data_IF_004881125006
#
_entry.id   IF_004881125006
#
_cell.length_a   1.000
_cell.length_b   1.000
_cell.length_c   1.000
_cell.angle_alpha   90.00
_cell.angle_beta   90.00
_cell.angle_gamma   90.00
#
_symmetry.space_group_name_H-M   'P 1'
#
loop_
_entity.id
_entity.type
_entity.pdbx_description
1 polymer ?
#
# COMPACT_ATOMS: atom_id res chain seq x y z
N UNK A 1 -9.83 35.41 25.99
CA UNK A 1 -11.26 35.02 26.50
C UNK A 1 -11.76 33.93 25.19
N UNK A 2 -11.60 34.61 24.00
CA UNK A 2 -11.72 33.70 23.29
C UNK A 2 -10.82 32.23 22.86
N UNK A 3 -9.33 32.50 23.29
CA UNK A 3 -8.00 31.80 22.71
C UNK A 3 -8.55 30.70 23.68
N UNK A 4 -8.90 30.69 24.76
CA UNK A 4 -9.34 29.34 25.79
C UNK A 4 -9.64 28.47 25.43
N UNK A 5 -10.94 28.94 24.97
CA UNK A 5 -12.08 28.09 24.20
C UNK A 5 -11.31 27.12 23.10
N UNK A 6 -10.60 27.53 22.25
CA UNK A 6 -10.14 26.79 21.17
C UNK A 6 -9.27 25.51 21.78
N UNK A 7 -8.44 25.97 22.69
CA UNK A 7 -7.21 25.29 22.99
C UNK A 7 -7.86 23.85 23.95
N UNK A 8 -9.14 24.30 25.08
CA UNK A 8 -9.63 23.05 25.91
C UNK A 8 -10.03 22.54 24.87
N UNK A 9 -10.75 22.43 23.63
CA UNK A 9 -11.50 22.04 22.59
C UNK A 9 -10.76 20.75 21.85
N UNK A 10 -9.28 21.19 21.58
CA UNK A 10 -8.49 20.23 20.97
C UNK A 10 -7.66 19.43 22.18
N UNK A 11 -7.30 19.91 23.11
CA UNK A 11 -6.67 19.14 24.19
C UNK A 11 -8.17 17.97 24.48
N UNK A 12 -9.38 18.13 24.59
CA UNK A 12 -10.49 17.30 24.72
C UNK A 12 -10.43 16.23 23.67
N UNK A 13 -10.01 16.48 22.21
CA UNK A 13 -10.40 15.63 21.19
C UNK A 13 -9.04 14.51 20.84
N UNK A 14 -8.09 15.28 21.42
CA UNK A 14 -6.85 14.35 21.59
C UNK A 14 -6.77 13.68 22.86
N UNK A 15 -7.80 13.86 23.98
CA UNK A 15 -7.91 12.67 24.94
C UNK A 15 -9.26 12.15 24.89
N UNK A 16 -10.04 12.44 23.71
CA UNK A 16 -10.93 11.39 23.27
C UNK A 16 -10.13 10.18 22.18
N UNK A 17 -9.27 10.36 21.44
CA UNK A 17 -8.64 9.51 20.47
C UNK A 17 -7.61 8.61 21.62
N UNK A 18 -7.78 9.00 23.06
CA UNK A 18 -6.67 8.47 24.14
C UNK A 18 -7.29 7.63 24.83
N UNK A 19 -8.87 7.96 24.86
CA UNK A 19 -9.76 7.23 25.97
C UNK A 19 -9.88 5.91 25.59
N UNK A 20 -9.27 4.53 25.68
CA UNK A 20 -9.13 3.42 26.04
C UNK A 20 -8.54 2.59 25.30
N UNK A 21 -7.14 2.45 25.25
CA UNK A 21 -6.31 1.44 24.95
C UNK A 21 -7.02 0.37 26.22
N UNK A 22 -7.55 -0.44 25.87
CA UNK A 22 -7.80 -1.73 26.11
C UNK A 22 -6.84 -3.22 26.35
N UNK A 23 -6.40 -3.20 24.65
CA UNK A 23 -5.43 -3.95 24.22
C UNK A 23 -3.54 -3.50 24.52
N UNK A 24 -2.87 -4.19 24.92
CA UNK A 24 -1.33 -4.07 25.34
C UNK A 24 -1.06 -3.84 23.67
N UNK A 25 -1.68 -3.72 22.80
CA UNK A 25 -1.20 -3.49 21.02
C UNK A 25 -1.89 -2.54 20.48
N UNK A 26 -1.39 -1.60 19.96
CA UNK A 26 -2.46 -0.68 19.66
C UNK A 26 -3.04 -0.76 18.24
N UNK A 27 -2.80 -1.99 17.47
CA UNK A 27 -3.44 -2.62 16.22
C UNK A 27 -4.09 -3.79 16.41
N UNK A 28 -4.75 -3.47 17.83
CA UNK A 28 -6.24 -4.67 18.05
C UNK A 28 -7.43 -3.86 18.97
N UNK A 29 -7.16 -2.63 19.09
CA UNK A 29 -8.07 -1.40 19.44
C UNK A 29 -8.43 0.18 19.07
N UNK A 30 -9.42 0.71 19.33
CA UNK A 30 -9.55 1.79 18.85
C UNK A 30 -10.33 1.70 17.51
N UNK A 31 -9.70 2.41 16.74
CA UNK A 31 -9.88 2.55 15.28
C UNK A 31 -9.23 1.05 14.19
N UNK A 32 -8.19 0.40 14.88
CA UNK A 32 -7.82 -1.12 14.68
C UNK A 32 -7.96 -2.51 15.54
N UNK A 33 -9.78 -1.73 16.13
CA UNK A 33 -10.58 -3.18 16.65
C UNK A 33 -11.11 -4.19 15.04
N UNK A 34 -10.62 -5.06 15.77
CA UNK A 34 -11.10 -6.29 14.47
C UNK A 34 -12.64 -6.17 13.56
N UNK A 35 -12.75 -6.49 12.84
CA UNK A 35 -14.12 -7.20 12.53
C UNK A 35 -14.57 -8.50 13.14
N UNK A 36 -15.43 -8.69 13.08
CA UNK A 36 -16.19 -9.78 13.77
C UNK A 36 -16.78 -10.78 12.37
N UNK A 37 -17.71 -10.33 11.30
CA UNK A 37 -18.39 -10.62 10.89
C UNK A 37 -18.02 -10.34 9.18
N UNK A 38 -18.36 -11.53 8.23
CA UNK A 38 -18.44 -10.91 7.21
C UNK A 38 -19.72 -10.36 6.79
N UNK A 39 -19.74 -9.15 6.07
CA UNK A 39 -20.94 -8.30 5.57
C UNK A 39 -21.48 -8.38 3.37
N UNK A 40 -22.90 -7.99 3.85
CA UNK A 40 -23.06 -7.79 2.75
C UNK A 40 -24.34 -6.96 2.28
N UNK A 41 -23.70 -5.60 1.60
CA UNK A 41 -24.58 -4.41 1.95
C UNK A 41 -24.84 -4.09 0.29
N UNK A 42 -26.46 -4.02 0.02
CA UNK A 42 -26.94 -4.21 -1.70
C UNK A 42 -27.70 -2.75 -1.35
N UNK A 43 -27.83 -1.93 -0.54
CA UNK A 43 -28.64 -0.27 -0.29
C UNK A 43 -28.27 0.36 0.17
N UNK A 44 -27.00 1.16 -0.11
CA UNK A 44 -26.08 1.91 0.28
C UNK A 44 -26.42 3.68 -0.03
N UNK A 45 -26.55 4.06 1.32
CA UNK A 45 -26.66 5.52 1.39
C UNK A 45 -25.70 6.41 0.88
N UNK A 46 -26.03 7.03 -0.41
CA UNK A 46 -25.13 8.09 -0.95
C UNK A 46 -25.38 9.73 -0.87
N UNK A 47 -24.69 10.57 -0.40
CA UNK A 47 -24.33 11.84 -0.69
C UNK A 47 -23.53 12.71 -1.78
N UNK A 48 -24.45 13.28 -2.37
CA UNK A 48 -23.32 14.02 -3.59
C UNK A 48 -23.90 13.44 -5.01
N UNK A 49 -23.07 13.09 -5.83
CA UNK A 49 -23.47 12.28 -7.10
C UNK A 49 -22.24 11.54 -7.61
N UNK A 50 -22.12 10.29 -7.58
CA UNK A 50 -21.57 9.55 -8.21
C UNK A 50 -21.45 9.39 -9.71
N UNK A 51 -20.16 9.98 -10.51
CA UNK A 51 -20.23 10.52 -11.34
C UNK A 51 -20.04 8.98 -12.64
N UNK A 52 -21.25 8.87 -13.74
CA UNK A 52 -21.79 8.05 -14.09
C UNK A 52 -20.51 7.19 -15.00
N UNK A 53 -19.37 7.93 -15.29
CA UNK A 53 -18.52 7.09 -15.95
C UNK A 53 -17.02 6.69 -14.96
N UNK A 54 -17.96 6.07 -13.49
CA UNK A 54 -16.96 5.58 -12.80
C UNK A 54 -17.25 4.37 -12.63
N UNK A 55 -17.28 3.57 -13.49
CA UNK A 55 -17.69 2.05 -13.73
C UNK A 55 -16.59 0.94 -13.32
N UNK A 56 -16.43 0.21 -12.13
CA UNK A 56 -15.97 -0.84 -11.26
C UNK A 56 -15.72 -1.13 -10.23
N UNK A 57 -14.90 -0.89 -9.22
CA UNK A 57 -14.68 -1.40 -7.43
C UNK A 57 -13.74 -1.13 -7.29
N UNK A 58 -13.71 -0.24 -5.92
CA UNK A 58 -12.59 -0.01 -5.00
C UNK A 58 -12.73 -1.81 -3.92
N UNK A 59 -11.32 -1.81 -4.28
CA UNK A 59 -11.13 -3.05 -3.02
C UNK A 59 -9.82 -2.26 -2.51
N UNK A 60 -9.67 -3.03 -1.38
CA UNK A 60 -8.82 -2.78 -0.13
C UNK A 60 -8.66 -3.92 1.10
N UNK A 61 -7.42 -4.28 1.11
CA UNK A 61 -7.28 -5.34 1.39
C UNK A 61 -6.52 -4.81 2.75
N UNK A 62 -6.71 -5.99 4.34
CA UNK A 62 -5.35 -5.20 5.39
C UNK A 62 -5.78 -6.52 6.70
N UNK A 63 -5.00 -6.33 7.53
CA UNK A 63 -5.40 -7.17 8.57
C UNK A 63 -6.15 -7.11 9.60
N UNK A 64 -6.87 -8.43 9.49
CA UNK A 64 -8.46 -8.52 10.62
C UNK A 64 -8.39 -9.65 11.03
N UNK A 65 -7.53 -10.08 12.01
CA UNK A 65 -7.45 -11.31 12.71
C UNK A 65 -8.47 -11.96 13.40
N UNK A 66 -9.30 -13.55 12.30
CA UNK A 66 -10.01 -14.00 12.60
C UNK A 66 -10.36 -15.13 13.70
N UNK A 67 -9.33 -15.15 14.73
CA UNK A 67 -9.11 -15.46 16.00
C UNK A 67 -9.04 -14.96 17.00
N UNK A 68 -9.39 -14.63 18.15
CA UNK A 68 -8.78 -13.87 19.47
C UNK A 68 -7.19 -13.61 19.00
N UNK A 69 -6.74 -12.98 18.82
CA UNK A 69 -4.90 -13.18 18.89
C UNK A 69 -4.52 -12.88 20.13
N UNK A 70 -3.30 -13.26 20.44
CA UNK A 70 -2.23 -12.85 21.41
C UNK A 70 -1.82 -11.30 21.25
N UNK A 71 -2.47 -10.78 22.14
CA UNK A 71 -1.64 -9.16 22.17
C UNK A 71 -0.45 -8.70 22.18
N UNK A 72 0.08 -9.27 22.73
CA UNK A 72 1.53 -9.52 23.06
C UNK A 72 2.50 -9.75 21.71
N UNK A 73 1.95 -10.76 20.80
CA UNK A 73 2.56 -10.94 19.88
C UNK A 73 2.29 -10.88 18.47
N UNK A 74 0.76 -9.87 18.65
CA UNK A 74 0.39 -9.98 17.43
C UNK A 74 0.92 -8.62 16.50
N UNK A 75 1.50 -8.67 15.33
CA UNK A 75 1.86 -8.04 14.52
C UNK A 75 1.40 -7.69 13.48
N UNK A 76 1.43 -6.27 13.06
CA UNK A 76 -0.11 -5.92 12.20
C UNK A 76 0.21 -6.57 11.00
N UNK A 77 1.53 -6.64 10.62
CA UNK A 77 1.46 -6.62 9.24
C UNK A 77 1.12 -8.47 8.78
N UNK A 78 1.61 -9.32 9.94
CA UNK A 78 1.28 -10.72 10.04
C UNK A 78 -0.33 -11.25 10.46
N UNK A 79 -0.85 -10.17 10.32
CA UNK A 79 -2.88 -10.77 10.80
C UNK A 79 -3.13 -10.79 9.26
N UNK A 80 -4.18 -11.90 9.76
CA UNK A 80 -5.19 -12.79 8.57
C UNK A 80 -5.92 -11.41 7.94
N UNK A 81 -5.95 -11.90 6.41
CA UNK A 81 -6.29 -10.44 5.33
C UNK A 81 -7.57 -10.85 5.29
N UNK A 82 -8.10 -9.63 5.39
CA UNK A 82 -9.74 -8.73 4.63
C UNK A 82 -9.90 -8.34 3.86
N UNK A 83 -10.13 -8.25 2.67
CA UNK A 83 -10.61 -7.41 1.49
C UNK A 83 -12.25 -7.15 1.95
N UNK A 84 -11.59 -5.78 1.32
CA UNK A 84 -13.79 -4.84 1.24
C UNK A 84 -13.41 -4.13 0.06
N UNK A 85 -14.16 -4.85 -0.76
CA UNK A 85 -15.17 -4.27 -1.66
C UNK A 85 -16.75 -3.42 -2.03
N UNK A 86 -16.06 -2.21 -2.62
CA UNK A 86 -17.64 -1.77 -2.75
C UNK A 86 -17.30 -1.62 -4.82
N UNK A 87 -18.33 -2.00 -4.64
CA UNK A 87 -19.18 -1.84 -6.82
C UNK A 87 -20.09 -0.68 -6.63
N UNK A 88 -19.15 -0.25 -8.18
CA UNK A 88 -20.15 1.24 -8.34
C UNK A 88 -20.21 1.22 -10.19
N UNK A 89 -21.47 1.01 -10.71
CA UNK A 89 -21.81 1.13 -11.56
C UNK A 89 -22.80 2.45 -12.11
N UNK A 90 -22.91 2.66 -13.19
CA UNK A 90 -24.19 3.63 -13.92
C UNK A 90 -24.42 5.00 -12.66
N UNK A 91 -23.32 5.67 -12.13
CA UNK A 91 -23.72 6.46 -10.89
C UNK A 91 -24.31 6.02 -9.40
N UNK A 92 -24.11 4.47 -9.40
CA UNK A 92 -24.90 3.97 -8.43
C UNK A 92 -23.54 2.86 -7.57
N UNK A 93 -23.69 3.01 -6.40
CA UNK A 93 -22.85 2.17 -5.45
C UNK A 93 -23.96 0.55 -5.23
N UNK A 94 -23.23 -0.45 -5.91
CA UNK A 94 -24.11 -1.79 -6.17
C UNK A 94 -24.21 -2.32 -4.91
N UNK A 95 -23.02 -2.40 -4.17
CA UNK A 95 -22.95 -3.74 -3.17
C UNK A 95 -21.43 -3.05 -2.77
N UNK A 96 -21.63 -3.43 -0.95
CA UNK A 96 -20.52 -3.42 -0.47
C UNK A 96 -20.09 -4.82 0.21
N UNK A 97 -18.95 -5.26 0.43
CA UNK A 97 -18.78 -6.73 0.54
C UNK A 97 -17.17 -6.72 1.74
N UNK A 98 -17.56 -7.84 2.56
CA UNK A 98 -16.22 -7.23 3.18
C UNK A 98 -16.17 -9.53 3.54
N UNK A 99 -14.86 -9.89 2.89
CA UNK A 99 -14.22 -11.53 2.90
C UNK A 99 -12.84 -11.47 3.76
N UNK A 100 -12.95 -12.30 4.39
CA UNK A 100 -11.29 -12.81 4.68
C UNK A 100 -10.62 -13.99 3.69
N UNK A 101 -9.51 -13.39 3.37
CA UNK A 101 -8.63 -14.67 3.05
C UNK A 101 -8.95 -15.84 3.22
N UNK A 102 -9.11 -16.74 2.75
CA UNK A 102 -9.12 -18.44 3.32
C UNK A 102 -8.68 -19.05 3.42
N UNK A 103 -7.42 -18.41 3.90
CA UNK A 103 -6.02 -19.11 4.58
C UNK A 103 -6.64 -20.61 5.50
N UNK A 104 -5.43 -21.70 5.64
CA UNK A 104 -6.02 -22.57 6.77
C UNK A 104 -6.38 -22.18 8.16
N UNK A 105 -5.73 -21.07 8.46
CA UNK A 105 -6.01 -20.62 9.88
C UNK A 105 -7.46 -19.98 10.34
N UNK A 106 -7.56 -19.06 8.95
CA UNK A 106 -9.05 -18.60 8.76
C UNK A 106 -10.08 -19.72 8.53
N UNK A 107 -9.86 -20.22 8.11
CA UNK A 107 -10.71 -21.57 7.98
C UNK A 107 -11.53 -22.31 8.86
N UNK A 108 -10.22 -22.89 9.75
CA UNK A 108 -10.31 -23.59 10.93
C UNK A 108 -11.04 -22.61 12.28
N UNK A 109 -10.70 -21.05 12.15
CA UNK A 109 -10.88 -20.22 12.76
C UNK A 109 -12.79 -20.07 13.23
N UNK A 110 -13.00 -19.73 11.70
CA UNK A 110 -14.40 -19.27 10.95
C UNK A 110 -15.26 -20.33 11.00
N UNK A 111 -14.78 -22.04 10.79
CA UNK A 111 -15.45 -23.16 10.43
C UNK A 111 -15.94 -22.84 8.39
N UNK A 112 -15.19 -22.26 8.27
CA UNK A 112 -15.42 -22.49 6.86
C UNK A 112 -14.19 -23.47 5.73
N UNK A 113 -14.34 -23.56 4.48
CA UNK A 113 -13.25 -24.05 3.86
C UNK A 113 -12.26 -23.18 3.45
N UNK A 114 -11.20 -23.89 3.67
CA UNK A 114 -10.19 -22.83 3.18
C UNK A 114 -10.03 -22.49 1.31
N UNK A 115 -9.50 -21.71 1.03
CA UNK A 115 -9.50 -21.43 -0.24
C UNK A 115 -8.63 -22.34 -1.21
N UNK A 116 -9.26 -23.31 -2.05
CA UNK A 116 -8.05 -23.95 -2.42
C UNK A 116 -7.00 -23.57 -3.47
N UNK A 117 -5.89 -24.73 -3.96
CA UNK A 117 -5.19 -24.46 -4.31
C UNK A 117 -3.72 -24.64 -3.88
N UNK A 118 -2.19 -24.41 -4.22
CA UNK A 118 -1.35 -25.01 -3.86
C UNK A 118 -0.46 -24.08 -2.40
N UNK A 119 0.20 -23.89 -2.02
CA UNK A 119 0.98 -23.35 -1.01
C UNK A 119 2.29 -22.71 -0.96
N UNK A 120 3.29 -21.88 -0.40
CA UNK A 120 4.40 -21.79 -0.45
C UNK A 120 4.64 -20.74 0.38
N UNK A 121 5.64 -21.58 1.51
CA UNK A 121 5.77 -21.28 2.89
C UNK A 121 4.40 -20.99 3.62
N UNK A 122 3.80 -20.03 3.33
CA UNK A 122 2.33 -20.03 4.19
C UNK A 122 1.65 -19.40 3.54
N UNK A 123 -0.01 -19.05 3.69
CA UNK A 123 -0.82 -18.96 3.18
C UNK A 123 -2.06 -17.66 3.56
N UNK A 124 -1.47 -16.62 4.45
CA UNK A 124 -1.96 -15.40 5.11
C UNK A 124 -1.34 -14.38 4.00
N UNK A 125 -2.12 -14.08 3.15
CA UNK A 125 -2.25 -12.90 2.70
C UNK A 125 -3.04 -11.31 2.94
N UNK A 126 -2.65 -10.42 3.48
CA UNK A 126 -3.16 -9.27 3.43
C UNK A 126 -2.79 -7.55 3.21
N UNK A 127 -1.75 -7.85 1.94
CA UNK A 127 -0.96 -6.43 1.87
C UNK A 127 -1.55 -5.51 0.75
N UNK A 128 -2.14 -6.30 -0.31
CA UNK A 128 -2.52 -5.84 -1.43
C UNK A 128 -3.58 -6.50 -2.05
N UNK A 129 -4.65 -5.79 -3.13
CA UNK A 129 -5.45 -6.61 -3.98
C UNK A 129 -5.41 -5.53 -5.14
N UNK A 130 -5.00 -6.29 -6.39
CA UNK A 130 -4.93 -5.19 -7.57
C UNK A 130 -5.59 -6.66 -8.48
N UNK A 131 -5.65 -5.68 -10.09
CA UNK A 131 -6.26 -6.12 -11.07
C UNK A 131 -5.09 -6.67 -12.14
N UNK A 132 -4.78 -7.89 -12.30
CA UNK A 132 -4.04 -8.58 -13.49
C UNK A 132 -4.52 -9.22 -14.35
N UNK A 133 -4.11 -9.27 -15.41
CA UNK A 133 -5.30 -9.77 -16.79
C UNK A 133 -6.62 -10.13 -16.49
N UNK A 134 -6.99 -9.19 -16.30
CA UNK A 134 -8.64 -9.16 -15.93
C UNK A 134 -9.27 -9.76 -14.75
N UNK A 135 -8.65 -10.22 -14.33
CA UNK A 135 -8.57 -11.01 -13.07
C UNK A 135 -8.20 -10.32 -11.41
N UNK A 136 -8.65 -10.73 -10.32
CA UNK A 136 -8.47 -9.58 -9.38
C UNK A 136 -7.38 -11.00 -8.37
N UNK A 137 -6.66 -10.09 -7.90
CA UNK A 137 -5.45 -10.58 -6.90
C UNK A 137 -5.42 -10.15 -5.98
N UNK A 138 -5.36 -10.87 -4.65
CA UNK A 138 -5.19 -10.39 -3.38
C UNK A 138 -3.26 -10.99 -3.03
N UNK A 139 -2.74 -10.03 -2.90
CA UNK A 139 -0.99 -10.15 -2.50
C UNK A 139 -0.48 -10.45 -1.45
N UNK A 140 0.56 -10.80 -0.98
CA UNK A 140 1.90 -10.58 0.16
C UNK A 140 3.08 -10.96 -0.21
N UNK A 141 3.84 -10.08 0.57
CA UNK A 141 4.94 -10.27 0.29
C UNK A 141 5.87 -11.07 0.98
N UNK A 142 7.15 -11.72 1.11
CA UNK A 142 7.84 -12.77 1.56
C UNK A 142 7.66 -14.31 1.41
N UNK A 143 6.76 -14.69 0.66
CA UNK A 143 6.68 -16.36 0.45
C UNK A 143 5.30 -16.63 -0.29
N UNK A 144 4.20 -16.18 0.35
CA UNK A 144 2.95 -16.76 0.04
C UNK A 144 2.38 -16.76 -1.61
N UNK A 145 1.69 -17.09 -1.85
CA UNK A 145 1.07 -17.62 -3.38
C UNK A 145 0.02 -16.61 -3.30
N UNK A 146 -0.46 -16.00 -4.69
CA UNK A 146 -1.63 -14.85 -4.62
C UNK A 146 -2.67 -15.89 -4.99
N UNK A 147 -3.70 -15.14 -3.92
CA UNK A 147 -5.05 -15.36 -4.04
C UNK A 147 -5.48 -14.57 -4.63
N UNK A 148 -6.70 -15.76 -5.94
CA UNK A 148 -7.19 -15.24 -7.06
C UNK A 148 -8.85 -14.76 -6.56
N UNK A 149 -9.22 -13.89 -6.72
CA UNK A 149 -10.59 -13.72 -6.13
C UNK A 149 -11.57 -13.46 -7.25
N UNK A 150 -12.94 -13.92 -6.86
CA UNK A 150 -14.03 -13.70 -8.18
C UNK A 150 -14.18 -11.99 -7.88
N UNK A 151 -15.03 -11.33 -9.08
CA UNK A 151 -15.35 -10.38 -8.95
C UNK A 151 -16.40 -9.66 -7.36
N UNK A 152 -17.32 -10.76 -7.05
CA UNK A 152 -18.46 -10.75 -6.07
C UNK A 152 -17.10 -10.81 -4.90
N UNK A 153 -16.42 -11.24 -5.03
CA UNK A 153 -15.26 -11.91 -3.81
C UNK A 153 -16.11 -13.35 -3.00
N UNK A 154 -16.71 -14.37 -3.59
CA UNK A 154 -17.58 -15.15 -3.06
C UNK A 154 -16.33 -16.59 -3.51
N UNK A 155 -16.08 -16.55 -4.69
CA UNK A 155 -15.09 -17.63 -4.72
C UNK A 155 -13.41 -16.88 -4.48
N UNK A 156 -12.65 -17.99 -3.87
CA UNK A 156 -11.29 -17.48 -4.05
C UNK A 156 -10.22 -18.43 -4.33
N UNK A 157 -8.96 -18.83 -4.71
CA UNK A 157 -8.19 -19.78 -4.71
C UNK A 157 -6.81 -19.42 -4.62
N UNK A 158 -6.11 -20.10 -4.23
CA UNK A 158 -4.51 -20.16 -4.00
C UNK A 158 -4.51 -19.79 -5.33
N UNK A 159 -3.63 -19.20 -6.17
CA UNK A 159 -3.02 -19.34 -8.22
C UNK A 159 -1.90 -18.75 -7.77
N UNK A 160 -0.89 -19.76 -8.23
CA UNK A 160 0.86 -19.29 -8.77
C UNK A 160 0.76 -18.83 -9.71
N UNK A 161 -0.54 -18.08 -10.62
CA UNK A 161 -0.77 -17.31 -11.77
C UNK A 161 -1.01 -18.75 -12.74
N UNK A 162 -1.54 -19.47 -12.44
CA UNK A 162 -1.95 -20.84 -12.92
C UNK A 162 -0.69 -21.82 -13.32
N UNK A 163 0.08 -21.53 -12.50
CA UNK A 163 0.95 -22.69 -12.12
C UNK A 163 2.71 -21.76 -13.36
N UNK A 164 2.40 -20.63 -13.47
CA UNK A 164 3.48 -20.04 -14.19
C UNK A 164 4.59 -19.16 -12.98
N UNK A 165 4.06 -18.83 -11.92
CA UNK A 165 4.75 -18.39 -10.95
C UNK A 165 5.20 -19.37 -10.06
N UNK A 166 6.68 -19.73 -10.09
CA UNK A 166 7.61 -20.55 -9.41
C UNK A 166 8.08 -20.27 -7.99
N UNK A 167 7.67 -18.88 -7.22
CA UNK A 167 8.05 -18.69 -5.54
C UNK A 167 6.98 -17.70 -5.26
N UNK A 168 7.87 -17.18 -4.21
CA UNK A 168 6.67 -15.37 -3.73
C UNK A 168 6.77 -14.69 -4.96
N UNK A 169 5.76 -13.82 -4.38
CA UNK A 169 5.29 -12.83 -5.48
C UNK A 169 5.69 -11.63 -4.70
N UNK A 170 5.58 -10.48 -5.03
CA UNK A 170 5.09 -8.74 -4.25
C UNK A 170 4.20 -8.46 -4.09
N UNK A 171 3.91 -8.00 -2.95
CA UNK A 171 2.74 -7.30 -2.71
C UNK A 171 2.81 -5.78 -3.60
N UNK A 172 3.85 -5.18 -3.74
CA UNK A 172 3.87 -3.87 -4.56
C UNK A 172 4.13 -4.57 -6.24
N UNK A 173 3.13 -5.05 -7.45
CA UNK A 173 4.11 -5.00 -8.59
C UNK A 173 3.00 -3.38 -9.08
N UNK A 174 3.62 -3.28 -10.46
CA UNK A 174 3.44 -2.05 -10.70
C UNK A 174 3.33 -2.39 -12.57
N UNK A 175 2.62 -1.83 -13.06
CA UNK A 175 2.08 -2.13 -14.46
C UNK A 175 3.04 -1.01 -15.14
N UNK A 176 3.33 -1.39 -16.35
CA UNK A 176 4.10 -0.82 -17.14
C UNK A 176 2.72 -0.51 -18.47
N UNK A 177 2.03 0.81 -18.32
CA UNK A 177 1.54 1.33 -19.46
C UNK A 177 1.70 1.11 -20.48
N UNK A 178 2.76 0.99 -21.06
CA UNK A 178 3.17 1.16 -22.45
C UNK A 178 3.13 -0.46 -23.06
N UNK A 179 3.58 -1.02 -22.08
CA UNK A 179 3.54 -2.80 -22.46
C UNK A 179 2.56 -3.53 -21.94
N UNK A 180 2.25 -3.28 -21.25
CA UNK A 180 1.18 -3.74 -20.15
C UNK A 180 1.42 -4.93 -19.42
N UNK A 181 2.77 -4.82 -19.52
CA UNK A 181 3.88 -5.92 -18.63
C UNK A 181 3.85 -5.48 -16.71
N UNK A 182 3.48 -6.28 -15.80
CA UNK A 182 3.65 -6.17 -14.84
C UNK A 182 4.94 -6.56 -13.89
N UNK A 183 5.57 -5.88 -13.10
CA UNK A 183 6.83 -6.03 -13.22
C UNK A 183 6.76 -6.07 -11.38
N UNK A 184 7.39 -6.95 -10.43
CA UNK A 184 7.60 -6.92 -9.76
C UNK A 184 9.04 -7.42 -8.93
N UNK A 185 9.32 -6.56 -8.12
CA UNK A 185 10.78 -7.67 -6.86
C UNK A 185 10.14 -8.22 -5.80
N UNK A 186 10.31 -9.63 -6.01
CA UNK A 186 10.10 -10.38 -5.14
C UNK A 186 11.20 -11.20 -4.20
N UNK A 187 10.86 -11.25 -2.80
CA UNK A 187 11.89 -11.86 -2.22
C UNK A 187 10.85 -12.74 -0.95
N UNK A 188 12.19 -13.86 -0.75
CA UNK A 188 11.72 -15.24 -0.18
C UNK A 188 11.90 -14.79 1.35
N UNK A 189 11.08 -14.85 2.41
CA UNK A 189 11.45 -14.27 4.05
C UNK A 189 11.69 -16.32 4.40
N UNK A 190 11.73 -17.35 3.79
CA UNK A 190 11.77 -18.64 4.40
C UNK A 190 12.86 -19.30 3.73
N UNK A 191 13.71 -18.02 2.49
CA UNK A 191 14.69 -18.77 2.13
C UNK A 191 15.25 -17.22 1.85
N UNK A 192 15.90 -16.57 3.16
CA UNK A 192 16.71 -15.15 2.92
C UNK A 192 17.74 -15.53 2.13
N UNK A 193 17.64 -14.28 1.04
CA UNK A 193 18.50 -13.44 0.32
C UNK A 193 18.26 -14.30 -1.30
N UNK A 194 17.33 -15.08 -1.18
CA UNK A 194 16.47 -15.44 -2.39
C UNK A 194 15.62 -14.34 -2.80
N UNK A 195 15.82 -13.41 -4.31
CA UNK A 195 15.08 -12.58 -4.60
C UNK A 195 14.53 -12.64 -6.18
N UNK A 196 13.73 -12.14 -6.48
CA UNK A 196 13.63 -12.56 -8.43
C UNK A 196 13.10 -10.81 -8.87
N UNK A 197 13.68 -10.65 -9.87
CA UNK A 197 12.75 -9.78 -10.47
C UNK A 197 11.70 -10.54 -11.79
N UNK A 198 10.46 -10.62 -11.15
CA UNK A 198 9.26 -11.46 -11.66
C UNK A 198 7.95 -10.35 -13.05
N UNK A 199 8.40 -10.80 -13.84
CA UNK A 199 7.30 -9.71 -14.74
C UNK A 199 6.31 -11.12 -15.53
N UNK A 200 4.70 -10.25 -15.49
CA UNK A 200 3.65 -10.77 -15.47
C UNK A 200 3.28 -9.99 -16.96
N UNK A 201 2.66 -10.83 -18.08
CA UNK A 201 2.18 -10.81 -19.09
C UNK A 201 0.43 -9.46 -19.16
N UNK A 202 0.19 -9.50 -19.76
CA UNK A 202 -1.28 -9.21 -20.22
C UNK A 202 -2.37 -10.07 -19.96
N UNK A 203 -1.94 -11.59 -19.82
CA UNK A 203 -2.72 -12.78 -19.81
C UNK A 203 -2.82 -13.08 -18.47
N UNK A 204 -1.79 -12.13 -17.78
CA UNK A 204 -1.91 -12.79 -16.28
C UNK A 204 -0.60 -14.09 -16.00
N UNK A 205 0.41 -14.38 -16.67
CA UNK A 205 1.05 -15.58 -17.17
C UNK A 205 2.51 -15.05 -16.23
N UNK A 206 3.38 -15.74 -15.51
CA UNK A 206 4.55 -14.83 -15.50
C UNK A 206 5.87 -15.65 -16.78
N UNK A 207 6.24 -14.51 -17.73
CA UNK A 207 6.76 -14.74 -18.49
C UNK A 207 8.21 -14.42 -18.24
N UNK A 208 8.90 -13.71 -17.34
CA UNK A 208 10.14 -14.27 -16.86
C UNK A 208 10.30 -13.85 -15.39
N UNK A 209 11.10 -14.73 -14.85
CA UNK A 209 11.89 -14.66 -13.16
C UNK A 209 13.65 -14.55 -13.61
N UNK A 210 13.63 -13.17 -13.06
CA UNK A 210 15.49 -12.94 -13.21
C UNK A 210 15.76 -13.36 -11.72
N UNK A 211 16.60 -14.20 -11.25
CA UNK A 211 17.03 -13.90 -9.87
C UNK A 211 18.04 -12.62 -9.52
N UNK A 212 18.14 -12.45 -8.24
CA UNK A 212 19.21 -11.44 -7.86
C UNK A 212 19.85 -12.19 -6.83
N UNK A 213 20.87 -12.01 -6.36
CA UNK A 213 21.53 -12.91 -5.55
C UNK A 213 21.56 -11.37 -3.94
N UNK A 214 20.69 -11.29 -3.78
CA UNK A 214 21.44 -10.20 -1.89
C UNK A 214 21.67 -10.94 -0.86
N UNK A 215 22.76 -11.60 -0.62
CA UNK A 215 23.49 -12.75 0.81
C UNK A 215 22.96 -11.35 1.70
N UNK A 216 22.35 -10.51 2.00
CA UNK A 216 21.92 -10.30 3.51
C UNK A 216 20.79 -10.41 4.07
N UNK A 217 19.53 -10.86 2.77
CA UNK A 217 18.07 -11.14 2.69
C UNK A 217 17.75 -9.40 3.35
N UNK A 218 17.65 -8.46 2.27
CA UNK A 218 16.85 -7.50 2.72
C UNK A 218 15.41 -7.85 2.68
N UNK A 219 14.83 -7.22 3.12
CA UNK A 219 13.20 -6.50 2.96
C UNK A 219 13.05 -5.81 1.77
N UNK A 220 12.66 -5.79 0.76
CA UNK A 220 12.41 -5.10 -0.24
C UNK A 220 10.98 -5.00 -0.25
N UNK A 221 10.00 -4.12 -0.01
CA UNK A 221 8.81 -4.02 0.41
C UNK A 221 8.21 -3.75 -1.45
N UNK A 222 8.62 -2.61 -1.62
CA UNK A 222 8.04 -2.07 -2.53
C UNK A 222 9.63 -1.93 -4.31
N UNK A 223 9.18 -1.99 -5.43
CA UNK A 223 10.08 -1.53 -6.24
C UNK A 223 10.10 -0.35 -7.40
N UNK A 224 10.17 -0.19 -8.62
CA UNK A 224 9.61 0.62 -9.45
C UNK A 224 10.35 0.31 -11.25
N UNK A 225 9.99 0.91 -12.23
CA UNK A 225 10.36 0.50 -13.24
C UNK A 225 10.60 2.33 -14.32
N UNK A 226 11.55 2.71 -14.52
CA UNK A 226 12.08 3.31 -16.37
C UNK A 226 11.32 2.86 -17.48
N UNK A 227 11.25 3.29 -18.09
CA UNK A 227 11.85 2.70 -19.88
C UNK A 227 12.87 1.84 -19.61
N UNK A 228 13.92 1.98 -19.23
CA UNK A 228 15.60 1.38 -19.14
C UNK A 228 15.50 0.60 -18.03
N UNK A 229 15.24 0.66 -16.91
CA UNK A 229 15.69 -0.11 -15.67
C UNK A 229 14.03 -0.49 -14.89
N UNK A 230 14.48 -1.74 -14.37
CA UNK A 230 13.70 -2.16 -13.02
C UNK A 230 14.78 -1.32 -12.10
N UNK A 231 14.05 -1.16 -10.85
CA UNK A 231 15.16 0.07 -10.02
C UNK A 231 14.85 -0.98 -8.42
N UNK A 232 15.90 -1.92 -7.99
CA UNK A 232 15.51 -2.32 -6.56
C UNK A 232 16.13 -1.65 -5.02
N UNK A 233 15.38 -1.90 -4.23
CA UNK A 233 15.39 -0.91 -3.24
C UNK A 233 16.28 -1.64 -1.92
N UNK A 234 17.52 -1.46 -2.46
CA UNK A 234 18.44 -2.66 -1.23
C UNK A 234 18.86 -1.51 0.58
N UNK A 235 17.87 -1.79 0.95
CA UNK A 235 18.05 -0.71 1.99
C UNK A 235 18.60 -1.74 3.38
N UNK A 236 18.85 -1.16 4.78
CA UNK A 236 19.40 -1.59 5.86
C UNK A 236 18.36 -2.60 6.90
N UNK A 237 16.87 -2.50 6.22
CA UNK A 237 16.40 -3.52 6.84
C UNK A 237 16.35 -4.93 6.38
N UNK A 238 16.80 -5.95 7.24
CA UNK A 238 17.25 -7.03 6.83
C UNK A 238 16.96 -8.47 7.22
N UNK A 239 16.41 -9.65 7.53
CA UNK A 239 16.14 -10.80 8.05
C UNK A 239 16.96 -10.94 9.63
N UNK A 240 16.68 -10.74 10.46
CA UNK A 240 17.09 -10.86 12.16
C UNK A 240 16.90 -12.62 12.25
N UNK A 241 17.98 -13.08 12.44
CA UNK A 241 17.89 -14.30 13.10
C UNK A 241 17.97 -14.42 14.45
N UNK A 242 18.07 -13.42 15.16
CA UNK A 242 17.89 -13.14 16.45
C UNK A 242 16.44 -12.60 16.97
N UNK A 243 15.56 -12.06 15.49
CA UNK A 243 14.20 -11.60 16.03
C UNK A 243 13.20 -12.89 16.18
N UNK A 244 13.97 -13.82 14.72
CA UNK A 244 13.07 -14.79 14.55
C UNK A 244 13.50 -15.74 16.24
N UNK A 245 14.62 -16.53 16.57
CA UNK A 245 14.67 -17.52 17.51
C UNK A 245 13.80 -16.67 19.13
N UNK A 246 13.82 -14.84 19.30
CA UNK A 246 12.80 -14.88 20.16
C UNK A 246 11.29 -14.47 20.18
N UNK A 247 11.20 -15.35 18.66
CA UNK A 247 9.82 -15.46 18.52
C UNK A 247 8.78 -14.82 17.76
N UNK A 248 9.54 -13.72 17.13
CA UNK A 248 8.93 -12.66 16.14
C UNK A 248 8.20 -13.25 14.97
N UNK A 249 6.76 -13.09 14.91
CA UNK A 249 6.50 -13.12 13.99
C UNK A 249 6.63 -12.59 12.56
N UNK A 250 7.46 -11.43 12.72
CA UNK A 250 8.03 -10.65 11.48
C UNK A 250 9.42 -10.33 11.77
N UNK A 251 10.57 -11.27 11.12
CA UNK A 251 11.74 -11.34 11.78
C UNK A 251 13.01 -10.41 11.13
N UNK A 252 12.43 -8.84 10.36
CA UNK A 252 13.03 -8.15 10.23
C UNK A 252 13.38 -6.66 10.96
N UNK A 253 14.75 -6.35 11.32
CA UNK A 253 15.65 -5.67 11.94
C UNK A 253 16.16 -4.61 10.86
N UNK A 254 15.95 -3.24 11.11
CA UNK A 254 17.63 -2.45 11.50
C UNK A 254 18.99 -2.98 11.33
N UNK A 255 19.66 -3.22 10.43
CA UNK A 255 20.97 -2.94 10.39
C UNK A 255 21.85 -2.32 9.75
N UNK A 256 22.80 -1.82 10.82
CA UNK A 256 23.26 -0.92 10.86
C UNK A 256 24.90 -1.10 9.65
N UNK A 257 25.23 -2.40 10.27
CA UNK A 257 26.30 -2.93 9.16
C UNK A 257 26.15 -2.92 7.67
N UNK A 258 24.45 -3.19 7.33
CA UNK A 258 24.88 -3.12 5.79
C UNK A 258 24.46 -1.53 5.09
N UNK A 259 24.72 -1.34 4.07
CA UNK A 259 24.87 0.05 3.44
C UNK A 259 23.43 -0.40 2.35
N UNK A 260 22.98 0.99 2.42
CA UNK A 260 21.93 1.51 1.69
C UNK A 260 22.73 1.94 -0.11
N UNK A 261 21.50 1.12 -0.74
CA UNK A 261 21.94 1.26 -1.78
C UNK A 261 20.65 1.45 -3.01
N UNK A 262 20.95 2.04 -4.31
CA UNK A 262 19.66 2.07 -5.60
C UNK A 262 20.91 1.04 -6.61
N UNK A 263 19.55 -0.29 -6.89
CA UNK A 263 20.24 -1.07 -8.01
C UNK A 263 19.43 -0.66 -9.05
N UNK A 264 19.82 -0.32 -10.30
CA UNK A 264 19.35 -0.01 -11.58
C UNK A 264 19.81 -1.06 -12.75
N UNK A 265 18.41 -2.14 -12.78
CA UNK A 265 18.93 -3.28 -13.56
C UNK A 265 18.02 -2.81 -15.14
N UNK A 266 18.97 -3.26 -16.49
CA UNK A 266 17.80 -3.41 -17.87
C UNK A 266 16.90 -4.08 -17.49
N UNK A 267 15.99 -3.44 -17.96
CA UNK A 267 14.56 -4.05 -17.58
C UNK A 267 14.98 -5.85 -18.88
N UNK A 268 15.15 -6.29 -19.01
CA UNK A 268 15.72 -7.43 -19.90
C UNK A 268 16.84 -7.94 -19.96
N UNK A 269 17.91 -7.67 -18.68
CA UNK A 269 19.13 -7.88 -18.29
C UNK A 269 19.08 -8.42 -16.91
N UNK A 270 20.39 -9.05 -16.83
CA UNK A 270 20.36 -9.57 -15.76
C UNK A 270 21.16 -9.01 -14.65
N UNK A 271 20.78 -9.63 -13.19
CA UNK A 271 21.49 -9.80 -11.72
C UNK A 271 23.11 -9.13 -12.24
N UNK A 272 23.86 -9.35 -12.72
CA UNK A 272 25.42 -9.22 -13.54
C UNK A 272 25.02 -7.67 -14.16
N UNK A 273 24.29 -6.82 -14.92
CA UNK A 273 23.88 -5.96 -15.06
C UNK A 273 23.95 -4.54 -14.61
N UNK A 274 23.21 -4.78 -13.02
CA UNK A 274 22.95 -3.73 -12.11
C UNK A 274 23.99 -2.93 -11.96
N UNK A 275 23.40 -1.63 -12.04
CA UNK A 275 24.54 -0.58 -11.46
C UNK A 275 23.84 -0.01 -10.20
N UNK A 276 24.57 -0.87 -9.43
CA UNK A 276 24.28 0.09 -7.66
C UNK A 276 25.16 0.86 -7.27
N UNK A 277 24.33 1.82 -6.84
CA UNK A 277 24.59 3.07 -6.82
C UNK A 277 24.19 3.36 -5.04
N UNK A 278 25.59 3.61 -4.44
CA UNK A 278 25.54 3.87 -3.30
C UNK A 278 24.72 5.34 -3.02
N UNK A 279 24.08 4.73 -1.47
CA UNK A 279 22.77 6.22 -0.94
C UNK A 279 22.91 6.16 0.76
N UNK A 280 23.19 7.60 1.41
CA UNK A 280 22.82 7.53 2.75
C UNK A 280 21.62 6.62 3.33
N UNK A 281 22.45 6.08 4.46
CA UNK A 281 21.02 5.06 4.84
C UNK A 281 19.64 5.55 5.41
N UNK A 282 19.00 4.41 4.87
CA UNK A 282 17.21 5.17 5.16
C UNK A 282 16.46 3.99 4.64
N UNK A 283 15.65 3.72 5.08
CA UNK A 283 14.21 2.91 4.20
C UNK A 283 12.89 3.63 3.84
N UNK A 284 12.67 3.08 2.97
CA UNK A 284 11.56 3.18 2.12
C UNK A 284 10.56 2.27 2.22
N UNK A 285 9.21 2.34 1.66
CA UNK A 285 7.75 1.37 2.02
C UNK A 285 7.35 1.53 0.99
N UNK A 286 7.61 2.49 0.41
CA UNK A 286 6.71 2.93 -1.18
C UNK A 286 7.43 3.77 -1.59
N UNK A 287 7.45 3.63 -3.00
CA UNK A 287 7.86 4.71 -4.58
C UNK A 287 6.40 5.13 -4.81
N UNK A 288 6.85 6.30 -5.42
CA UNK A 288 5.70 7.40 -5.89
C UNK A 288 5.66 6.91 -7.41
N UNK A 289 6.94 6.71 -8.11
CA UNK A 289 7.03 6.76 -8.93
C UNK A 289 8.86 6.66 -9.77
N UNK A 290 9.19 6.00 -10.63
CA UNK A 290 10.61 6.00 -11.35
C UNK A 290 10.19 6.52 -12.86
N UNK A 291 11.27 7.47 -13.38
CA UNK A 291 11.54 7.95 -15.04
C UNK A 291 12.89 8.38 -15.69
N UNK A 292 13.46 7.45 -16.99
CA UNK A 292 14.09 8.73 -16.95
C UNK A 292 14.07 9.79 -17.42
N UNK A 293 15.31 10.55 -17.32
CA UNK A 293 15.79 11.96 -17.97
C UNK A 293 15.90 11.78 -19.11
N UNK A 294 15.76 12.76 -19.85
CA UNK A 294 16.71 13.40 -21.70
C UNK A 294 18.75 13.19 -20.87
N UNK A 295 18.39 13.99 -19.73
CA UNK A 295 19.94 14.05 -19.61
C UNK A 295 20.69 12.91 -19.28
N UNK A 296 20.00 11.33 -19.46
CA UNK A 296 20.30 9.96 -19.40
C UNK A 296 20.02 9.73 -17.87
N UNK A 297 20.20 10.96 -17.04
CA UNK A 297 19.55 10.10 -15.28
C UNK A 297 18.57 9.65 -14.90
N UNK A 298 18.46 9.25 -14.31
CA UNK A 298 16.67 8.54 -13.22
C UNK A 298 16.44 9.43 -12.27
N UNK A 299 15.25 9.54 -12.10
CA UNK A 299 14.16 10.10 -10.94
C UNK A 299 13.43 9.07 -10.03
N UNK A 300 13.51 9.35 -8.97
CA UNK A 300 12.70 7.98 -8.08
C UNK A 300 12.06 8.89 -6.78
N UNK A 301 11.35 9.24 -7.22
CA UNK A 301 10.50 9.83 -6.02
C UNK A 301 9.85 8.88 -5.14
N UNK A 302 10.34 8.90 -3.74
CA UNK A 302 9.69 7.70 -2.51
C UNK A 302 9.59 8.70 -1.55
N UNK A 303 8.83 7.76 -0.67
CA UNK A 303 8.62 8.32 1.14
C UNK A 303 9.54 7.80 1.69
N UNK A 304 10.32 8.52 2.50
CA UNK A 304 11.50 7.98 3.35
C UNK A 304 12.00 7.99 5.02
N UNK A 305 12.21 7.04 5.17
CA UNK A 305 12.36 7.21 7.13
C UNK A 305 13.89 6.93 7.33
N UNK A 306 14.18 6.90 8.38
CA UNK A 306 15.19 7.24 9.13
C UNK A 306 16.30 5.81 9.70
N UNK A 307 15.96 5.07 10.28
CA UNK A 307 16.02 3.68 10.97
C UNK A 307 14.69 2.55 10.83
N UNK A 308 13.89 2.43 9.85
CA UNK A 308 12.78 1.66 10.19
C UNK A 308 13.12 0.08 11.04
N UNK A 309 12.34 -0.37 11.76
CA UNK A 309 12.28 -1.52 12.85
C UNK A 309 13.90 -1.68 13.58
N UNK A 310 14.20 -0.30 14.11
CA UNK A 310 15.23 -0.34 15.07
C UNK A 310 14.97 -0.77 16.37
N UNK A 311 13.53 -0.56 16.86
CA UNK A 311 13.15 -0.58 18.66
C UNK A 311 12.40 -1.87 18.62
N UNK A 312 12.05 -2.84 17.70
CA UNK A 312 11.99 -3.95 17.78
C UNK A 312 10.69 -5.15 18.19
N UNK A 313 9.57 -4.27 18.60
CA UNK A 313 8.55 -4.89 19.35
C UNK A 313 7.46 -4.41 18.32
N UNK A 314 7.56 -2.80 17.85
CA UNK A 314 6.28 -2.43 17.11
C UNK A 314 6.11 -1.69 16.43
N UNK A 315 6.50 -2.15 14.91
CA UNK A 315 6.67 -1.40 13.91
C UNK A 315 5.71 -0.96 12.90
N UNK A 316 5.31 -0.08 12.02
CA UNK A 316 6.29 0.90 11.50
C UNK A 316 6.96 2.24 13.00
N UNK A 317 8.30 2.67 13.44
CA UNK A 317 8.69 3.19 14.57
C UNK A 317 9.48 4.28 13.91
N UNK A 318 10.64 4.41 12.63
CA UNK A 318 11.12 5.22 13.03
C UNK A 318 10.24 6.31 12.07
N UNK A 319 11.30 7.84 12.38
CA UNK A 319 11.03 9.13 11.94
C UNK A 319 10.77 8.83 10.33
N UNK A 320 10.13 9.51 9.92
CA UNK A 320 9.38 10.31 8.76
C UNK A 320 10.47 11.29 8.13
N UNK A 321 10.85 10.96 7.08
CA UNK A 321 11.82 12.27 5.76
C UNK A 321 10.48 12.89 5.26
N UNK A 322 9.80 12.42 4.92
CA UNK A 322 8.71 12.72 4.48
C UNK A 322 9.34 12.40 2.61
N UNK A 323 8.69 13.25 1.75
CA UNK A 323 8.42 12.85 0.68
C UNK A 323 10.07 13.32 -0.28
N UNK A 324 10.83 12.51 -0.91
CA UNK A 324 11.42 12.85 -1.33
C UNK A 324 12.04 12.80 -2.97
N UNK A 325 12.80 13.12 -3.63
CA UNK A 325 13.13 12.98 -5.24
C UNK A 325 15.02 12.51 -5.03
N UNK A 326 14.96 11.30 -5.67
CA UNK A 326 16.18 10.97 -5.61
C UNK A 326 16.31 10.72 -7.00
N UNK A 327 17.75 11.59 -7.36
CA UNK A 327 18.34 11.59 -9.20
C UNK A 327 19.45 11.00 -9.17
N UNK A 328 19.40 9.67 -9.71
CA UNK A 328 20.19 8.81 -9.99
C UNK A 328 21.27 8.55 -11.59
N UNK A 329 22.58 9.10 -11.29
CA UNK A 329 23.45 9.11 -12.28
C UNK A 329 23.83 8.00 -12.93
N UNK A 330 23.80 7.21 -13.79
CA UNK A 330 24.10 5.54 -14.10
C UNK A 330 25.71 5.39 -14.70
N UNK A 331 25.84 6.71 -15.01
CA UNK A 331 27.57 7.07 -15.20
C UNK A 331 28.07 6.85 -14.17
N UNK A 332 28.00 7.92 -13.46
CA UNK A 332 28.98 8.37 -12.01
C UNK A 332 28.76 7.60 -11.06
N UNK A 333 27.14 6.64 -10.61
CA UNK A 333 26.87 6.10 -9.75
C UNK A 333 26.21 6.92 -8.70
N UNK A 334 26.40 7.94 -8.63
CA UNK A 334 25.95 8.99 -7.83
C UNK A 334 24.20 9.39 -7.70
N UNK A 335 24.15 9.91 -6.55
CA UNK A 335 22.78 9.65 -6.53
C UNK A 335 22.40 10.97 -5.72
N UNK A 336 21.76 12.50 -5.95
CA UNK A 336 21.59 13.52 -5.71
C UNK A 336 20.04 13.25 -5.20
N UNK A 337 19.65 13.74 -3.58
CA UNK A 337 18.56 13.86 -3.14
C UNK A 337 18.43 15.35 -2.37
N UNK A 338 16.75 15.24 -3.11
CA UNK A 338 16.14 16.91 -2.63
C UNK A 338 15.14 16.31 -2.24
N UNK A 339 14.85 17.05 -1.32
CA UNK A 339 13.61 16.93 -0.21
C UNK A 339 12.28 17.74 -1.02
N UNK A 340 11.00 16.96 -1.64
CA UNK A 340 9.87 17.68 -2.10
C UNK A 340 9.06 18.21 -0.66
N UNK A 341 8.76 17.91 0.00
CA UNK A 341 8.25 17.89 1.24
C UNK A 341 8.77 17.35 2.56
N UNK A 342 9.05 17.94 3.97
CA UNK A 342 9.48 17.37 5.05
C UNK A 342 8.53 16.30 5.91
N UNK A 343 7.20 17.29 5.67
CA UNK A 343 6.18 16.45 6.26
C UNK A 343 5.96 15.39 6.11
N UNK A 344 5.51 14.49 7.38
CA UNK A 344 5.66 13.00 7.52
C UNK A 344 4.21 12.58 6.28
N UNK A 345 4.54 11.71 5.78
CA UNK A 345 3.34 11.17 4.24
C UNK A 345 4.11 9.96 4.18
N UNK A 346 2.63 9.50 3.70
CA UNK A 346 3.15 7.76 3.48
C UNK A 346 1.73 7.69 2.01
N UNK A 347 1.65 6.22 1.84
CA UNK A 347 0.79 5.55 0.96
C UNK A 347 0.80 6.78 -0.88
N UNK A 348 1.93 7.13 -1.28
CA UNK A 348 1.42 7.75 -2.33
C UNK A 348 1.61 7.12 -3.84
N UNK A 349 0.44 8.08 -4.39
CA UNK A 349 -0.58 7.51 -5.79
C UNK A 349 0.03 8.69 -6.55
N UNK A 350 -0.16 8.01 -8.00
CA UNK A 350 -0.11 8.84 -9.15
C UNK A 350 -0.88 8.53 -9.77
N UNK A 351 -1.28 9.24 -11.32
CA UNK A 351 -1.76 8.78 -12.53
C UNK A 351 -1.35 7.43 -13.17
N UNK A 352 -1.82 6.10 -12.59
CA UNK A 352 -0.61 4.90 -13.30
C UNK A 352 -0.90 5.09 -14.71
N UNK A 353 -1.44 5.70 -15.97
CA UNK A 353 -0.64 6.17 -16.87
C UNK A 353 0.37 6.23 -17.47
N UNK A 354 0.91 6.94 -15.89
CA UNK A 354 2.27 7.65 -15.77
C UNK A 354 3.24 6.77 -15.06
N UNK A 355 3.14 5.80 -14.57
CA UNK A 355 3.73 4.88 -14.29
C UNK A 355 5.17 4.85 -15.44
N UNK A 356 6.59 4.77 -14.54
CA UNK A 356 7.50 4.55 -15.83
C UNK A 356 8.13 5.58 -16.07
N UNK A 357 7.10 7.08 -15.97
CA UNK A 357 7.20 8.07 -16.88
C UNK A 357 7.44 9.12 -16.15
N UNK A 358 7.76 10.19 -16.78
CA UNK A 358 7.60 11.71 -16.31
C UNK A 358 6.09 11.93 -16.14
N UNK A 359 6.04 12.45 -14.53
CA UNK A 359 4.79 12.77 -14.41
C UNK A 359 5.05 13.86 -13.55
N UNK A 360 3.96 14.74 -13.15
CA UNK A 360 3.34 15.88 -12.48
C UNK A 360 2.81 15.94 -11.05
N UNK A 361 2.04 15.28 -10.68
CA UNK A 361 1.11 14.92 -9.34
C UNK A 361 1.20 13.66 -8.84
N UNK A 362 1.58 14.08 -7.69
CA UNK A 362 1.61 12.97 -6.39
C UNK A 362 0.55 13.29 -5.60
N UNK A 363 -0.14 12.08 -5.27
CA UNK A 363 -0.88 12.32 -3.61
C UNK A 363 -0.20 11.53 -2.83
N UNK A 364 -0.42 11.82 -1.56
CA UNK A 364 0.26 11.17 -0.43
C UNK A 364 -1.16 11.19 0.87
N UNK A 365 -1.30 10.02 1.88
CA UNK A 365 -1.60 10.66 2.88
C UNK A 365 -0.94 11.27 3.85
N UNK A 366 -1.06 12.07 4.42
CA UNK A 366 -0.54 12.48 5.62
C UNK A 366 -0.45 12.11 6.80
N UNK A 367 0.73 11.66 7.32
CA UNK A 367 0.93 10.97 9.03
C UNK A 367 1.29 11.77 10.05
N UNK A 368 0.71 11.21 11.05
CA UNK A 368 0.83 12.17 12.71
C UNK A 368 2.20 12.27 12.45
N UNK A 369 3.00 13.56 13.11
CA UNK A 369 4.23 14.03 13.85
C UNK A 369 4.67 13.20 14.17
N UNK A 370 4.41 12.66 15.35
CA UNK A 370 4.98 11.85 16.42
C UNK A 370 4.91 10.53 15.89
N UNK A 371 5.98 9.49 16.07
CA UNK A 371 6.27 7.85 15.10
C UNK A 371 4.89 7.08 16.09
N UNK A 372 5.00 7.24 17.35
CA UNK A 372 3.83 6.04 18.07
C UNK A 372 2.68 6.25 17.83
N UNK A 373 2.15 7.61 16.97
CA UNK A 373 1.14 7.63 16.40
C UNK A 373 0.58 7.63 15.41
N UNK A 374 1.82 7.24 14.82
CA UNK A 374 1.38 6.72 13.06
C UNK A 374 0.17 6.00 13.16
N UNK A 375 -0.47 6.21 11.57
CA UNK A 375 -2.09 5.44 11.17
C UNK A 375 -2.80 4.94 12.63
N UNK A 376 -2.65 5.78 13.69
CA UNK A 376 -3.89 5.81 14.80
C UNK A 376 -5.04 7.01 15.28
N UNK A 377 -4.44 7.91 14.21
CA UNK A 377 -5.07 8.96 13.72
C UNK A 377 -5.15 9.89 13.50
N UNK A 378 -6.27 10.75 13.78
CA UNK A 378 -6.53 11.80 12.47
C UNK A 378 -5.24 12.02 11.35
N UNK A 379 -5.71 12.12 9.86
CA UNK A 379 -4.95 12.31 8.84
C UNK A 379 -5.85 13.16 7.90
N UNK A 380 -5.45 13.92 6.52
CA UNK A 380 -5.51 14.60 5.38
C UNK A 380 -4.58 13.69 4.07
N UNK A 381 -5.08 14.32 2.87
CA UNK A 381 -4.27 14.27 1.75
C UNK A 381 -3.82 15.35 1.29
N UNK A 382 -2.57 15.40 0.95
CA UNK A 382 -1.77 16.14 0.22
C UNK A 382 -1.62 15.56 -1.25
N UNK A 383 -1.80 16.70 -2.07
CA UNK A 383 -1.07 16.74 -3.13
C UNK A 383 -0.20 17.56 -3.54
N UNK A 384 0.70 17.61 -4.45
CA UNK A 384 1.98 18.27 -4.94
C UNK A 384 1.90 18.34 -6.25
N UNK A 385 2.13 19.29 -6.79
CA UNK A 385 2.56 19.43 -8.49
C UNK A 385 3.74 19.79 -7.76
N UNK A 386 4.71 19.28 -8.70
CA UNK A 386 5.71 18.35 -8.75
C UNK A 386 6.45 19.10 -9.80
N UNK A 387 6.23 20.19 -10.78
CA UNK A 387 6.97 21.43 -11.68
C UNK A 387 6.68 22.49 -10.81
N UNK A 388 5.57 23.07 -10.16
CA UNK A 388 5.47 24.28 -9.52
C UNK A 388 6.29 24.31 -7.87
N UNK A 389 5.64 22.87 -7.41
CA UNK A 389 6.37 23.01 -5.70
C UNK A 389 5.25 23.20 -5.13
N UNK A 390 3.81 23.47 -5.32
CA UNK A 390 3.14 23.75 -4.50
C UNK A 390 1.95 22.60 -4.24
N UNK A 391 1.66 22.57 -2.72
CA UNK A 391 1.40 21.42 -2.37
C UNK A 391 -0.27 21.84 -2.08
N UNK A 392 -1.19 21.47 -2.34
CA UNK A 392 -2.98 21.35 -1.71
C UNK A 392 -3.37 20.20 -0.70
N UNK A 393 -3.95 20.51 0.21
CA UNK A 393 -4.62 20.09 1.49
C UNK A 393 -6.20 19.58 1.43
N UNK A 394 -6.14 18.70 1.51
CA UNK A 394 -7.75 17.98 1.75
C UNK A 394 -7.97 17.57 2.97
N UNK A 395 -8.47 18.03 3.59
CA UNK A 395 -8.99 18.41 4.95
C UNK A 395 -10.22 17.51 5.45
N UNK A 396 -10.68 15.81 5.92
CA UNK A 396 -11.75 15.92 6.36
C UNK A 396 -12.56 16.27 7.36
N UNK A 397 -11.76 16.91 8.35
CA UNK A 397 -12.57 17.51 9.19
C UNK A 397 -11.88 16.58 10.63
N UNK A 398 -12.36 17.10 11.98
CA UNK A 398 -12.82 16.82 12.97
C UNK A 398 -12.94 14.79 12.78
N UNK A 399 -12.02 13.83 13.60
CA UNK A 399 -12.67 13.03 13.99
C UNK A 399 -12.64 11.69 12.79
N UNK A 400 -11.71 12.43 11.38
CA UNK A 400 -12.42 11.99 9.83
C UNK A 400 -10.47 11.32 9.96
N UNK A 401 -10.59 10.23 9.58
CA UNK A 401 -8.77 9.40 9.30
C UNK A 401 -9.49 8.57 8.04
N UNK A 402 -8.32 8.83 6.95
CA UNK A 402 -8.34 8.14 5.82
C UNK A 402 -7.44 7.52 6.15
N UNK A 403 -7.81 6.44 4.95
CA UNK A 403 -6.80 4.86 4.64
C UNK A 403 -5.92 5.96 3.11
N UNK A 404 -5.71 4.92 2.55
CA UNK A 404 -4.68 5.05 1.30
C UNK A 404 -6.37 5.37 -0.11
N UNK A 405 -5.87 6.36 -0.91
CA UNK A 405 -6.72 7.25 -1.34
C UNK A 405 -5.88 6.68 -3.52
N UNK A 406 -6.54 6.05 -4.33
CA UNK A 406 -6.00 5.64 -5.42
C UNK A 406 -6.65 6.55 -6.39
N UNK A 407 -6.11 6.83 -7.79
CA UNK A 407 -6.09 7.70 -8.71
C UNK A 407 -6.88 7.20 -9.59
N UNK A 408 -8.19 7.50 -10.09
CA UNK A 408 -9.13 6.78 -11.24
C UNK A 408 -8.77 7.91 -12.40
N UNK A 409 -8.41 8.09 -13.54
CA UNK A 409 -8.99 9.21 -14.78
C UNK A 409 -10.35 9.05 -15.42
N UNK A 410 -10.53 10.79 -15.24
CA UNK A 410 -11.85 10.80 -15.88
C UNK A 410 -12.46 10.10 -17.04
N UNK A 411 -11.14 9.72 -18.15
CA UNK A 411 -10.93 9.11 -19.24
C UNK A 411 -9.46 8.69 -19.40
N UNK A 412 -9.63 7.80 -20.51
CA UNK A 412 -8.31 7.65 -21.34
C UNK A 412 -7.38 8.54 -22.08
N UNK A 413 -8.03 9.59 -22.33
CA UNK A 413 -7.49 10.99 -22.59
C UNK A 413 -7.60 11.89 -21.87
N UNK A 414 -7.72 11.38 -20.68
CA UNK A 414 -7.72 13.17 -19.83
C UNK A 414 -6.53 13.69 -19.21
N UNK A 415 -6.64 14.78 -19.13
CA UNK A 415 -5.20 15.16 -18.57
C UNK A 415 -4.85 14.63 -17.41
N UNK A 416 -3.74 14.59 -16.89
CA UNK A 416 -2.88 14.15 -15.31
C UNK A 416 -3.94 14.42 -14.20
N UNK A 417 -3.35 15.60 -14.46
CA UNK A 417 -5.10 16.05 -13.16
C UNK A 417 -6.03 16.06 -13.27
N UNK A 418 -6.78 15.41 -14.22
CA UNK A 418 -8.63 15.29 -14.84
C UNK A 418 -8.58 13.81 -14.50
N UNK A 419 -9.10 13.60 -12.91
CA UNK A 419 -9.69 12.55 -12.21
C UNK A 419 -10.60 12.30 -10.87
N UNK A 420 -10.57 11.27 -10.16
CA UNK A 420 -10.77 11.31 -9.19
C UNK A 420 -9.95 10.63 -8.24
N UNK A 421 -9.77 10.52 -7.04
CA UNK A 421 -9.05 10.68 -5.59
C UNK A 421 -10.46 9.25 -5.28
N UNK A 422 -10.25 8.09 -4.61
CA UNK A 422 -11.40 7.17 -4.62
C UNK A 422 -10.66 6.69 -3.11
N UNK A 423 -11.01 6.56 -1.94
CA UNK A 423 -10.65 6.06 -0.31
C UNK A 423 -11.68 5.33 0.59
N UNK A 424 -11.33 4.81 1.82
CA UNK A 424 -12.49 5.04 2.66
C UNK A 424 -11.49 5.95 4.09
N UNK A 425 -12.80 6.21 4.74
CA UNK A 425 -12.59 7.69 5.78
C UNK A 425 -12.95 6.92 6.52
N UNK A 426 -12.57 6.86 7.71
CA UNK A 426 -13.27 6.37 9.01
C UNK A 426 -13.41 7.61 9.78
N UNK A 427 -15.09 7.62 10.00
CA UNK A 427 -15.24 8.39 11.62
C UNK A 427 -15.44 7.98 12.65
N UNK A 428 -14.70 8.87 13.31
CA UNK A 428 -14.26 8.11 14.84
C UNK A 428 -15.65 8.42 15.70
N UNK A 429 -16.56 9.45 15.58
CA UNK A 429 -17.28 10.15 16.34
C UNK A 429 -18.58 9.08 16.65
N UNK A 430 -18.72 8.65 15.10
CA UNK A 430 -19.76 7.84 14.49
C UNK A 430 -19.54 6.38 14.58
N UNK A 431 -17.86 6.10 14.34
CA UNK A 431 -17.94 4.47 14.66
C UNK A 431 -17.89 4.09 12.93
N UNK A 432 -17.95 4.83 12.13
CA UNK A 432 -18.73 4.48 10.84
C UNK A 432 -17.40 4.63 10.03
N UNK A 433 -17.31 4.03 8.39
CA UNK A 433 -16.71 4.33 7.48
C UNK A 433 -17.54 4.70 6.55
N UNK A 434 -16.57 6.10 5.43
CA UNK A 434 -17.27 5.94 4.21
C UNK A 434 -16.26 5.94 3.30
N UNK A 435 -16.53 5.30 1.96
CA UNK A 435 -16.17 5.12 0.56
C UNK A 435 -16.48 7.13 -0.16
N UNK A 436 -15.07 7.66 -0.13
CA UNK A 436 -15.44 9.14 -0.48
C UNK A 436 -14.52 9.15 -1.75
N UNK A 437 -15.39 10.08 -2.84
CA UNK A 437 -14.73 10.45 -3.88
C UNK A 437 -14.64 11.95 -4.24
N UNK A 438 -13.59 12.19 -4.67
CA UNK A 438 -12.47 13.31 -4.96
C UNK A 438 -12.60 13.99 -5.95
N UNK A 439 -13.57 15.34 -6.62
CA UNK A 439 -12.95 15.11 -7.85
C UNK A 439 -11.53 16.10 -8.00
N UNK A 440 -10.50 16.25 -8.10
CA UNK A 440 -8.89 16.37 -8.50
C UNK A 440 -8.90 17.43 -8.90
N UNK A 441 -9.67 18.06 -10.20
CA UNK A 441 -10.05 19.81 -10.14
C UNK A 441 -10.25 20.48 -8.72
N UNK A 442 -11.46 19.96 -7.83
CA UNK A 442 -11.43 20.77 -6.75
C UNK A 442 -10.88 20.10 -5.54
N UNK A 443 -9.47 19.66 -5.75
CA UNK A 443 -8.93 18.51 -4.46
C UNK A 443 -9.05 18.86 -3.07
N UNK A 444 -9.36 20.50 -2.94
CA UNK A 444 -9.49 21.06 -1.73
C UNK A 444 -10.88 21.10 -1.04
N UNK A 445 -11.65 20.82 -2.05
CA UNK A 445 -13.54 21.32 -1.66
C UNK A 445 -13.97 20.08 -1.39
N UNK A 446 -15.31 20.17 -1.10
CA UNK A 446 -16.36 18.86 -0.44
C UNK A 446 -16.06 18.03 -1.76
N UNK A 447 -16.18 16.29 -1.08
CA UNK A 447 -16.31 15.43 -1.85
C UNK A 447 -17.32 15.54 -2.96
N UNK A 448 -17.17 15.02 -3.93
CA UNK A 448 -18.07 14.86 -4.83
C UNK A 448 -19.36 13.89 -5.30
N UNK A 449 -19.04 12.66 -3.82
CA UNK A 449 -19.89 11.51 -3.83
C UNK A 449 -18.87 11.20 -2.00
N UNK A 450 -20.62 10.89 -1.75
CA UNK A 450 -19.49 9.98 -0.36
C UNK A 450 -20.86 8.68 -0.44
N UNK A 451 -20.22 7.02 -0.36
CA UNK A 451 -20.90 6.20 0.32
C UNK A 451 -20.89 5.63 1.48
N UNK A 452 -21.97 6.11 2.27
CA UNK A 452 -21.79 5.43 3.63
C UNK A 452 -21.82 3.79 4.38
N UNK A 453 -20.81 3.76 4.85
CA UNK A 453 -21.02 2.15 5.30
C UNK A 453 -21.30 2.50 6.64
N UNK A 454 -22.33 1.47 7.32
CA UNK A 454 -23.13 1.57 8.39
C UNK A 454 -22.19 1.13 9.61
N UNK A 455 -20.77 0.73 9.31
CA UNK A 455 -19.80 -0.05 10.22
C UNK A 455 -18.82 0.68 10.08
N UNK A 456 -17.41 0.38 11.13
CA UNK A 456 -16.20 0.92 10.57
C UNK A 456 -15.45 -0.03 10.60
N UNK A 457 -14.54 0.19 9.56
CA UNK A 457 -13.58 -0.44 8.94
C UNK A 457 -12.31 -0.37 9.31
N UNK A 458 -11.50 -1.38 9.93
CA UNK A 458 -10.48 -1.29 10.75
C UNK A 458 -9.39 -0.20 9.14
N UNK A 459 -8.42 0.38 9.63
CA UNK A 459 -7.28 0.16 8.29
C UNK A 459 -6.56 -0.58 7.96
N UNK A 460 -6.22 -0.30 6.38
CA UNK A 460 -5.86 -1.84 6.11
C UNK A 460 -4.78 -0.99 5.30
N UNK A 461 -4.20 -2.18 4.70
CA UNK A 461 -2.75 -1.85 3.48
C UNK A 461 -3.26 -0.96 2.25
N UNK A 462 -2.98 -1.88 1.35
CA UNK A 462 -3.48 -1.00 -0.12
C UNK A 462 -4.50 -1.46 -0.77
N UNK A 463 -5.28 -0.82 -1.42
CA UNK A 463 -6.27 -0.78 -2.47
C UNK A 463 -6.18 -0.06 -3.54
N UNK A 464 -7.04 -0.48 -4.70
CA UNK A 464 -7.07 -0.52 -6.16
C UNK A 464 -8.19 -0.25 -6.90
N UNK A 465 -8.66 0.98 -7.41
CA UNK A 465 -9.73 1.01 -8.62
C UNK A 465 -9.27 -0.32 -9.14
N UNK A 466 -10.72 -1.18 -9.10
CA UNK A 466 -10.97 -2.43 -10.66
C UNK A 466 -12.27 -2.01 -11.39
N UNK A 467 -11.38 -1.45 -12.87
CA UNK A 467 -12.22 -1.38 -13.29
C UNK A 467 -13.42 -2.15 -14.32
N UNK A 468 -14.46 -2.15 -14.30
CA UNK A 468 -15.58 -2.98 -14.89
C UNK A 468 -14.71 -3.46 -16.21
N UNK A 469 -15.13 -4.67 -16.91
CA UNK A 469 -14.67 -4.87 -18.26
C UNK A 469 -15.44 -3.83 -19.21
N UNK A 470 -15.30 -3.58 -20.25
CA UNK A 470 -15.53 -2.51 -21.23
C UNK A 470 -16.32 -3.02 -22.29
#
# INVERSE_FOLDING_TARGET
>A
MQDVTILETKADAAALVAAEIKSANPFLDGIHTPMTDELELTELAVTGEIPAGFDGRYMRIGPNPAAAPDAERYHWFTGDGMVHGLAIAEGKALWYRNRWIRSEAVAKARGVEAAPGPRHSFDTVNTNVVGIGGRIWALVEAGGYPVELSQDMEEQASNPFDGTLAGAFSAHPHLDPRTGEMHAICYEGFEPGKLSHVVVDSSGKVVREEPIALPHAPMIHDSAITERFVVVLDFPVTFSVAALSNGSTFPYNWNPAQPARIGLMPRGGSQQDILWCPVEPGFAFHVVNAYDRADGKVVIDLCVYDSMFSDGAHGPDARSRGLERWTVDPETRSVAVRTIDASPQEFPRLDERRFGQAYRYAYTMALPAEPAARFLGESKLYRHDLETGARQVHDFGVGRVPGEFVFVPKGPDSAEEEGWLVGLVIDTLSERTDLVILDTTRFEGEPQAVVHLPHRIPPGFHGNWIASAA
#
